data_IF_096393587977
#
_entry.id   IF_096393587977
#
_cell.length_a   1.000
_cell.length_b   1.000
_cell.length_c   1.000
_cell.angle_alpha   90.00
_cell.angle_beta   90.00
_cell.angle_gamma   90.00
#
_symmetry.space_group_name_H-M   'P 1'
#
loop_
_entity.id
_entity.type
_entity.pdbx_description
1 polymer ?
#
# COMPACT_ATOMS: atom_id res chain seq x y z
N UNK A 1 -22.43 10.10 2.88
CA UNK A 1 -21.53 10.91 3.24
C UNK A 1 -19.52 9.69 3.06
N UNK A 2 -18.66 10.85 2.91
CA UNK A 2 -17.30 10.92 2.44
C UNK A 2 -17.08 11.07 4.22
N UNK A 3 -16.36 9.81 4.80
CA UNK A 3 -15.56 9.57 5.80
C UNK A 3 -14.40 10.55 5.98
N UNK A 4 -14.61 12.02 6.27
CA UNK A 4 -13.45 12.77 6.36
C UNK A 4 -13.30 13.09 7.57
N UNK A 5 -12.70 11.83 8.53
CA UNK A 5 -12.23 12.23 9.91
C UNK A 5 -10.27 12.30 9.45
N UNK A 6 -10.17 13.53 9.05
CA UNK A 6 -8.33 13.49 9.30
C UNK A 6 -7.92 13.39 10.53
N UNK A 7 -7.33 12.05 10.70
CA UNK A 7 -7.02 11.71 12.04
C UNK A 7 -5.45 11.44 11.69
N UNK A 8 -5.15 13.26 12.52
CA UNK A 8 -3.90 13.72 12.62
C UNK A 8 -3.21 12.89 13.55
N UNK A 9 -2.11 11.94 13.39
CA UNK A 9 -1.19 11.72 15.08
C UNK A 9 -0.62 12.93 15.01
N UNK A 10 0.16 12.80 16.02
CA UNK A 10 0.94 13.65 17.07
C UNK A 10 2.28 14.09 16.31
N UNK A 11 2.93 13.02 15.27
CA UNK A 11 3.91 13.44 14.56
C UNK A 11 3.79 13.78 13.29
N UNK A 12 2.39 14.59 13.03
CA UNK A 12 1.97 15.19 11.62
C UNK A 12 1.37 14.36 10.52
N UNK A 13 1.35 13.15 11.01
CA UNK A 13 0.87 12.12 10.00
C UNK A 13 -0.67 12.34 10.01
N UNK A 14 -1.20 12.28 8.47
CA UNK A 14 -2.75 11.81 8.31
C UNK A 14 -3.06 10.87 7.94
N UNK A 15 -4.24 9.88 7.90
CA UNK A 15 -4.64 8.89 7.39
C UNK A 15 -5.94 9.27 6.49
N UNK A 16 -5.77 9.15 5.45
CA UNK A 16 -6.55 9.47 3.67
C UNK A 16 -7.00 8.30 2.94
N UNK A 17 -8.21 8.90 2.97
CA UNK A 17 -8.48 8.22 1.35
C UNK A 17 -8.51 9.55 0.48
N UNK A 18 -8.01 9.13 -0.64
CA UNK A 18 -7.35 9.82 -1.91
C UNK A 18 -7.58 9.39 -3.09
N UNK A 19 -9.07 9.68 -4.33
CA UNK A 19 -8.90 9.52 -5.25
C UNK A 19 -8.30 10.31 -6.57
N UNK A 20 -7.09 9.67 -7.48
CA UNK A 20 -6.86 10.46 -8.10
C UNK A 20 -6.49 9.52 -9.42
N UNK A 21 -7.13 9.96 -10.77
CA UNK A 21 -6.54 9.41 -12.05
C UNK A 21 -7.14 7.77 -12.26
N UNK A 22 -8.07 7.36 -11.88
CA UNK A 22 -8.75 6.29 -11.78
C UNK A 22 -8.17 5.34 -10.53
N UNK A 23 -7.11 5.77 -9.58
CA UNK A 23 -6.56 5.30 -8.18
C UNK A 23 -7.14 5.84 -7.22
N UNK A 24 -7.41 4.75 -6.39
CA UNK A 24 -7.75 4.85 -5.32
C UNK A 24 -6.15 4.47 -4.43
N UNK A 25 -6.08 5.63 -3.06
CA UNK A 25 -5.10 5.38 -2.15
C UNK A 25 -5.73 5.66 -0.64
N UNK A 26 -5.14 4.35 -0.07
CA UNK A 26 -5.69 4.37 1.13
C UNK A 26 -4.62 4.26 2.44
N UNK A 27 -4.16 5.40 3.16
CA UNK A 27 -3.02 5.42 3.70
C UNK A 27 -2.65 6.28 4.63
N UNK A 28 -1.19 6.33 5.39
CA UNK A 28 -0.67 7.45 5.75
C UNK A 28 -0.18 8.72 4.96
N UNK A 29 -0.30 9.79 5.34
CA UNK A 29 0.60 11.01 4.55
C UNK A 29 1.24 11.91 5.36
N UNK A 30 2.09 12.73 5.19
CA UNK A 30 3.33 13.20 5.52
C UNK A 30 3.47 14.68 4.90
N UNK A 31 3.19 15.87 4.90
CA UNK A 31 3.57 16.85 4.98
C UNK A 31 3.13 17.13 3.14
N UNK A 32 1.76 16.24 3.31
CA UNK A 32 1.04 16.09 1.81
C UNK A 32 1.72 15.35 0.73
N UNK A 33 2.42 14.45 1.56
CA UNK A 33 2.94 13.21 0.62
C UNK A 33 2.94 12.00 0.98
N UNK A 34 2.37 10.62 0.41
CA UNK A 34 2.24 9.29 0.91
C UNK A 34 2.96 9.12 1.94
N UNK A 35 3.36 8.51 3.30
CA UNK A 35 4.15 8.02 3.68
C UNK A 35 3.78 6.80 4.52
N UNK A 36 4.26 6.03 5.24
CA UNK A 36 4.04 4.94 6.43
C UNK A 36 3.18 3.74 5.84
N UNK A 37 2.64 3.39 5.98
CA UNK A 37 1.76 2.32 5.87
C UNK A 37 0.85 2.66 4.62
N UNK A 38 0.17 1.81 3.36
CA UNK A 38 -0.66 2.06 2.44
C UNK A 38 -1.52 1.25 1.57
N UNK A 39 -2.71 1.47 0.88
CA UNK A 39 -2.99 0.60 -0.08
C UNK A 39 -3.62 1.32 -0.83
N UNK A 40 -3.23 0.99 -2.67
CA UNK A 40 -3.91 1.44 -3.17
C UNK A 40 -4.49 0.35 -4.48
N UNK A 41 -5.29 0.99 -4.84
CA UNK A 41 -6.60 -0.14 -6.00
C UNK A 41 -6.01 0.84 -7.31
N UNK A 42 -5.45 0.10 -8.31
CA UNK A 42 -5.08 0.73 -9.74
C UNK A 42 -6.20 0.77 -10.55
N UNK A 43 -6.17 1.51 -11.87
CA UNK A 43 -7.26 1.48 -12.49
C UNK A 43 -7.31 0.22 -13.38
N UNK A 44 -6.78 -0.92 -12.95
CA UNK A 44 -7.03 -2.85 -13.61
C UNK A 44 -7.50 -3.21 -12.62
N UNK A 45 -7.81 -2.97 -11.39
CA UNK A 45 -8.14 -3.69 -10.19
C UNK A 45 -7.32 -4.37 -8.92
N UNK A 46 -6.31 -3.81 -9.61
CA UNK A 46 -4.66 -4.40 -8.56
C UNK A 46 -5.00 -3.62 -7.41
N UNK A 47 -4.47 -4.42 -6.47
CA UNK A 47 -4.39 -3.99 -4.99
C UNK A 47 -3.34 -4.01 -4.40
N UNK A 48 -2.09 -3.07 -4.13
CA UNK A 48 -0.83 -3.19 -3.32
C UNK A 48 -1.14 -2.08 -2.52
N UNK A 49 -0.51 -3.23 -1.49
CA UNK A 49 -0.43 -2.80 0.09
C UNK A 49 0.92 -2.52 0.12
N UNK A 50 1.53 -2.04 1.00
CA UNK A 50 3.11 -1.77 1.22
C UNK A 50 3.22 -0.48 1.52
N UNK A 51 4.67 -0.51 2.44
CA UNK A 51 5.33 1.39 3.08
C UNK A 51 5.17 2.34 1.73
N UNK A 52 4.99 3.34 1.92
CA UNK A 52 5.39 4.59 1.32
C UNK A 52 6.43 5.29 1.60
N UNK A 53 7.19 6.39 1.00
CA UNK A 53 8.16 7.28 1.74
C UNK A 53 7.88 8.32 0.64
N UNK A 54 7.73 9.26 0.95
CA UNK A 54 7.97 10.63 0.06
C UNK A 54 7.22 10.65 -1.45
N UNK A 55 6.08 9.88 -1.63
CA UNK A 55 5.03 9.82 -2.85
C UNK A 55 5.43 8.19 -3.35
N UNK A 56 7.06 7.35 -2.74
CA UNK A 56 7.39 6.20 -3.69
C UNK A 56 7.77 5.11 -2.81
N UNK A 57 6.66 4.02 -3.08
CA UNK A 57 6.51 2.91 -2.46
C UNK A 57 8.07 2.11 -2.49
N UNK A 58 8.27 1.37 -0.79
CA UNK A 58 9.28 1.13 -0.57
C UNK A 58 9.51 -0.32 0.42
N UNK A 59 10.26 -0.83 0.42
CA UNK A 59 10.59 -1.89 1.41
C UNK A 59 9.33 -2.72 0.92
N UNK A 60 8.61 -3.67 2.01
CA UNK A 60 8.09 -5.64 1.76
C UNK A 60 6.65 -5.05 1.50
N UNK A 61 6.17 -5.55 0.37
CA UNK A 61 4.77 -5.03 -0.46
C UNK A 61 3.96 -6.07 -0.95
N UNK A 62 2.86 -6.54 -0.89
CA UNK A 62 1.95 -7.33 -1.35
C UNK A 62 1.05 -6.77 -2.46
N UNK A 63 0.94 -8.00 -3.86
CA UNK A 63 0.39 -6.85 -4.96
C UNK A 63 -0.92 -8.13 -4.84
N UNK A 64 -1.64 -8.12 -4.99
CA UNK A 64 -2.78 -9.07 -5.27
C UNK A 64 -3.61 -8.38 -6.85
N UNK A 65 -2.87 -9.45 -7.65
CA UNK A 65 -3.73 -9.23 -8.98
C UNK A 65 -5.09 -9.61 -9.38
N UNK A 66 -4.76 -10.32 -8.73
CA UNK A 66 -6.71 -10.80 -8.84
C UNK A 66 -6.95 -11.79 -7.08
N UNK A 67 -7.82 -12.49 -7.04
CA UNK A 67 -8.46 -13.37 -6.02
C UNK A 67 -7.76 -14.27 -5.35
N UNK A 68 -6.89 -15.04 -6.39
CA UNK A 68 -6.08 -16.39 -6.04
C UNK A 68 -4.93 -16.14 -7.00
N UNK A 69 -4.87 -14.77 -7.30
CA UNK A 69 -3.17 -14.71 -7.71
C UNK A 69 -2.48 -13.41 -7.11
N UNK A 70 -1.76 -13.44 -6.13
CA UNK A 70 -0.81 -12.46 -5.21
C UNK A 70 0.42 -12.44 -4.81
N UNK A 71 1.59 -11.89 -5.07
CA UNK A 71 2.73 -11.83 -4.81
C UNK A 71 3.00 -10.98 -3.55
N UNK A 72 4.17 -11.71 -3.37
CA UNK A 72 5.02 -10.61 -1.78
C UNK A 72 6.23 -10.02 -2.55
N UNK A 73 6.97 -8.78 -2.48
CA UNK A 73 7.98 -8.81 -3.34
C UNK A 73 8.87 -7.61 -1.79
N UNK A 74 9.49 -7.43 -2.45
CA UNK A 74 10.06 -5.84 -1.93
C UNK A 74 10.43 -4.78 -3.56
N UNK A 75 9.98 -3.64 -2.85
CA UNK A 75 10.31 -2.31 -3.73
C UNK A 75 11.69 -1.63 -3.34
N UNK A 76 12.14 -1.22 -4.43
CA UNK A 76 13.37 -0.99 -4.09
C UNK A 76 13.81 0.38 -5.28
N UNK A 77 13.56 1.65 -4.80
CA UNK A 77 13.88 3.06 -5.67
C UNK A 77 12.98 2.84 -6.85
N UNK A 78 11.25 2.08 -6.57
CA UNK A 78 10.21 2.07 -7.83
C UNK A 78 10.05 0.86 -8.63
N UNK A 79 11.65 -0.05 -8.04
CA UNK A 79 11.48 -1.64 -8.96
C UNK A 79 10.97 -2.35 -7.99
N UNK A 80 9.85 -2.83 -8.85
CA UNK A 80 9.42 -4.68 -7.41
C UNK A 80 9.84 -5.33 -8.25
N UNK A 81 10.46 -6.23 -6.58
CA UNK A 81 11.05 -7.63 -6.79
C UNK A 81 10.60 -8.23 -6.38
N UNK A 82 9.36 -9.77 -6.97
CA UNK A 82 8.91 -10.75 -6.21
C UNK A 82 9.73 -11.63 -5.87
N UNK A 83 9.38 -11.80 -4.11
CA UNK A 83 10.15 -13.38 -3.28
C UNK A 83 9.81 -14.49 -4.43
N UNK A 84 10.55 -14.95 -4.61
CA UNK A 84 10.02 -16.80 -5.66
C UNK A 84 9.76 -17.12 -4.38
N UNK A 85 8.21 -17.39 -3.89
CA UNK A 85 8.10 -18.15 -2.69
C UNK A 85 8.05 -19.77 -2.57
N UNK A 86 9.52 -20.23 -2.49
CA UNK A 86 9.35 -21.85 -2.13
C UNK A 86 9.31 -21.41 -0.48
N UNK A 87 8.33 -20.79 0.02
CA UNK A 87 8.51 -20.64 1.43
C UNK A 87 6.60 -21.06 1.80
N UNK A 88 6.78 -22.30 1.77
CA UNK A 88 5.26 -22.64 2.86
C UNK A 88 4.54 -21.51 3.35
N UNK A 89 3.61 -21.11 3.26
CA UNK A 89 2.59 -19.96 3.71
C UNK A 89 2.14 -20.77 4.90
N UNK A 90 2.84 -19.39 6.26
CA UNK A 90 2.23 -20.44 7.28
C UNK A 90 0.79 -19.81 7.62
N UNK A 91 -0.50 -21.10 7.67
CA UNK A 91 -2.00 -20.21 7.91
C UNK A 91 -2.21 -20.90 8.85
N UNK A 92 -1.01 -20.88 9.98
CA UNK A 92 -1.69 -20.45 10.72
C UNK A 92 -1.49 -18.84 11.74
N UNK A 93 -1.53 -18.05 10.85
CA UNK A 93 -2.26 -17.00 11.48
C UNK A 93 -3.21 -17.40 12.17
N UNK A 94 -3.04 -16.98 13.19
CA UNK A 94 -4.38 -17.22 14.58
C UNK A 94 -5.76 -16.02 14.40
#
# INVERSE_FOLDING_TARGET
DKPTTNLKAEDGRLFVTEEADSTIYIGEMLNGQKHGLGLTLDETGKIIFGSMKANVRQGISMVFFDADNWEVGRWNNGAFTAFNNSQTADSQLA
#
